data_IF_857371928586
#
_entry.id   IF_857371928586
#
_cell.length_a   1.000
_cell.length_b   1.000
_cell.length_c   1.000
_cell.angle_alpha   90.00
_cell.angle_beta   90.00
_cell.angle_gamma   90.00
#
_symmetry.space_group_name_H-M   'P 1'
#
loop_
_entity.id
_entity.type
_entity.pdbx_description
1 polymer ?
#
# COMPACT_ATOMS: atom_id res chain seq x y z
N UNK A 1 23.76 -15.69 3.54
CA UNK A 1 22.41 -15.93 4.56
C UNK A 1 23.05 -16.04 5.63
N UNK A 2 23.01 -16.03 6.78
CA UNK A 2 23.28 -16.49 7.89
C UNK A 2 22.03 -17.08 8.54
N UNK A 3 21.46 -18.58 8.39
CA UNK A 3 20.40 -19.20 8.83
C UNK A 3 20.38 -20.12 9.79
N UNK A 4 19.32 -20.08 10.75
CA UNK A 4 19.00 -21.01 11.90
C UNK A 4 18.79 -22.49 11.33
N UNK A 5 18.45 -22.82 10.13
CA UNK A 5 18.16 -24.57 8.83
C UNK A 5 19.35 -24.02 8.44
N UNK A 6 20.11 -24.09 7.68
CA UNK A 6 21.41 -23.56 6.65
C UNK A 6 20.32 -24.68 5.37
N UNK A 7 20.25 -26.21 5.87
CA UNK A 7 19.77 -27.13 5.30
C UNK A 7 18.24 -26.46 4.48
N UNK A 8 17.09 -26.43 4.96
CA UNK A 8 16.50 -25.80 4.74
C UNK A 8 16.18 -24.65 4.12
N UNK A 9 17.04 -23.08 3.90
CA UNK A 9 17.22 -22.18 3.74
C UNK A 9 17.91 -22.63 2.13
N UNK A 10 18.55 -23.15 2.16
CA UNK A 10 19.64 -23.70 1.21
C UNK A 10 18.88 -24.17 -0.28
N UNK A 11 17.73 -24.76 0.46
CA UNK A 11 17.05 -25.96 -0.84
C UNK A 11 15.87 -24.67 -1.13
N UNK A 12 15.24 -24.05 -0.14
CA UNK A 12 13.94 -22.59 -0.75
C UNK A 12 14.99 -21.49 -1.71
N UNK A 13 16.39 -21.27 -1.54
CA UNK A 13 17.60 -20.61 -2.34
C UNK A 13 18.48 -21.00 -2.53
N UNK A 14 19.02 -21.84 -4.00
CA UNK A 14 19.35 -22.56 -4.26
C UNK A 14 20.87 -21.76 -4.90
N UNK A 15 20.66 -20.58 -5.20
CA UNK A 15 21.16 -19.24 -5.75
C UNK A 15 22.37 -18.96 -4.35
N UNK A 16 21.25 -18.90 -3.07
CA UNK A 16 22.06 -17.64 -2.04
C UNK A 16 23.43 -19.06 -1.03
N UNK A 17 24.04 -17.88 -1.28
CA UNK A 17 25.52 -18.61 -0.27
C UNK A 17 24.77 -18.31 1.10
N UNK A 18 24.29 -19.66 1.78
CA UNK A 18 23.86 -19.78 2.86
C UNK A 18 24.83 -20.44 4.20
N UNK A 19 24.92 -19.65 4.81
CA UNK A 19 25.85 -19.95 6.13
C UNK A 19 24.93 -20.03 7.17
N UNK A 20 25.42 -20.99 8.77
CA UNK A 20 24.90 -21.39 9.89
C UNK A 20 25.47 -22.98 10.25
N UNK A 21 24.51 -23.41 11.03
CA UNK A 21 23.67 -23.09 11.64
C UNK A 21 23.72 -21.68 12.67
N UNK A 22 22.81 -20.98 12.78
CA UNK A 22 22.67 -19.64 13.63
C UNK A 22 22.02 -20.56 14.86
N UNK A 23 23.13 -20.21 15.92
CA UNK A 23 22.26 -20.98 17.18
C UNK A 23 22.23 -19.49 18.19
N UNK A 24 22.50 -18.39 17.90
CA UNK A 24 21.93 -17.40 18.47
C UNK A 24 20.15 -17.35 18.63
N UNK A 25 19.56 -16.29 19.09
CA UNK A 25 18.67 -15.86 18.90
C UNK A 25 18.26 -14.75 18.70
N UNK A 26 17.48 -13.76 18.20
CA UNK A 26 17.24 -12.14 17.71
C UNK A 26 15.92 -11.85 18.47
N UNK A 27 15.73 -10.72 18.85
CA UNK A 27 14.59 -10.38 19.58
C UNK A 27 13.54 -9.82 18.84
N UNK A 28 12.32 -10.09 18.78
CA UNK A 28 11.18 -9.53 17.24
C UNK A 28 11.37 -8.03 17.52
N UNK A 29 12.28 -7.39 18.17
CA UNK A 29 12.02 -5.87 18.18
C UNK A 29 12.91 -5.49 19.03
N UNK A 30 13.82 -4.35 19.07
CA UNK A 30 14.59 -3.58 19.59
C UNK A 30 16.05 -4.27 19.94
N UNK A 31 16.50 -4.83 18.64
CA UNK A 31 18.09 -5.05 19.03
C UNK A 31 19.29 -4.63 18.00
N UNK A 32 20.28 -4.27 18.17
CA UNK A 32 21.65 -4.30 17.39
C UNK A 32 22.13 -5.20 16.99
N UNK A 33 21.96 -5.54 15.84
CA UNK A 33 22.72 -6.37 14.75
C UNK A 33 24.29 -5.48 14.29
N UNK A 34 25.47 -6.57 14.80
CA UNK A 34 26.45 -6.18 14.00
C UNK A 34 27.12 -7.01 13.12
N UNK A 35 27.52 -7.02 11.97
CA UNK A 35 28.16 -8.13 11.24
C UNK A 35 30.08 -7.33 11.42
N UNK A 36 30.91 -8.21 11.69
CA UNK A 36 32.43 -7.77 12.13
C UNK A 36 33.18 -9.19 11.17
N UNK A 37 33.99 -8.46 10.42
CA UNK A 37 34.77 -9.28 9.53
C UNK A 37 35.79 -10.34 10.26
N UNK A 38 36.52 -11.13 9.53
CA UNK A 38 37.41 -11.87 10.50
C UNK A 38 39.12 -11.21 11.21
N UNK A 39 38.66 -9.93 11.01
CA UNK A 39 39.67 -9.15 11.40
C UNK A 39 39.48 -8.24 12.62
N UNK A 40 38.48 -8.39 13.18
CA UNK A 40 37.36 -7.49 14.13
C UNK A 40 36.80 -6.47 13.67
N UNK A 41 36.97 -5.85 12.28
CA UNK A 41 36.29 -4.30 11.55
C UNK A 41 34.51 -4.70 12.10
N UNK A 42 34.53 -3.43 11.86
CA UNK A 42 32.76 -3.25 12.11
C UNK A 42 32.37 -3.51 10.41
N UNK A 43 31.50 -4.22 9.89
CA UNK A 43 31.64 -4.75 8.61
C UNK A 43 29.82 -3.49 8.35
N UNK A 44 28.96 -4.17 8.95
CA UNK A 44 27.70 -2.96 9.41
C UNK A 44 27.04 -3.49 10.55
N UNK A 45 25.62 -2.67 10.68
CA UNK A 45 25.43 -2.49 12.14
C UNK A 45 23.75 -1.79 11.24
N UNK A 46 22.80 -2.21 12.46
CA UNK A 46 21.89 -2.09 12.07
C UNK A 46 20.95 -2.32 14.01
N UNK A 47 20.46 -1.30 14.71
CA UNK A 47 19.94 -1.30 15.83
C UNK A 47 18.44 -0.95 15.51
N UNK A 48 17.68 -2.66 14.93
CA UNK A 48 16.66 -2.62 14.37
C UNK A 48 15.36 -2.04 14.75
N UNK A 49 14.08 -2.14 14.68
CA UNK A 49 12.93 -1.70 15.39
C UNK A 49 11.78 -2.79 14.10
N UNK A 50 10.69 -2.65 14.69
CA UNK A 50 9.57 -3.11 14.01
C UNK A 50 8.03 -2.23 14.32
N UNK A 51 7.62 -1.21 13.73
CA UNK A 51 7.09 -0.43 13.81
C UNK A 51 7.34 1.58 14.33
N UNK A 52 6.43 2.23 14.76
CA UNK A 52 6.94 3.51 14.69
C UNK A 52 7.34 3.77 13.63
N UNK A 53 8.20 4.91 13.30
CA UNK A 53 8.68 5.31 12.01
C UNK A 53 9.22 3.98 11.09
N UNK A 54 9.35 3.20 11.85
CA UNK A 54 10.40 1.41 11.43
C UNK A 54 9.07 0.78 10.70
N UNK A 55 8.83 0.02 9.71
CA UNK A 55 8.01 -0.65 8.84
C UNK A 55 7.91 -1.77 9.62
N UNK A 56 6.32 -1.79 9.89
CA UNK A 56 5.26 -2.22 10.82
C UNK A 56 4.93 -3.57 10.13
N UNK A 57 5.34 -4.25 8.99
CA UNK A 57 4.41 -5.19 8.68
C UNK A 57 5.99 -6.18 8.79
N UNK A 58 6.72 -5.81 9.42
CA UNK A 58 7.95 -6.76 9.74
C UNK A 58 7.70 -7.04 11.09
N UNK A 59 7.10 -6.71 11.69
CA UNK A 59 7.18 -6.91 13.09
C UNK A 59 6.20 -8.70 13.50
N UNK A 60 6.29 -9.42 12.34
CA UNK A 60 5.64 -10.81 12.43
C UNK A 60 4.02 -10.87 11.85
N UNK A 61 4.24 -9.55 10.87
CA UNK A 61 3.16 -9.97 10.59
C UNK A 61 3.30 -10.26 9.16
N UNK A 62 4.12 -11.23 8.91
CA UNK A 62 4.83 -11.84 7.53
C UNK A 62 5.70 -11.06 6.50
N UNK A 63 5.70 -9.89 6.60
CA UNK A 63 7.17 -9.15 5.66
C UNK A 63 8.48 -9.36 6.36
N UNK A 64 9.32 -9.52 5.84
CA UNK A 64 10.72 -9.39 6.18
C UNK A 64 11.02 -8.01 6.14
N UNK A 65 11.66 -7.17 7.09
CA UNK A 65 12.20 -6.12 7.22
C UNK A 65 13.82 -6.08 6.02
N UNK A 66 13.79 -4.83 5.14
CA UNK A 66 14.49 -5.07 3.75
C UNK A 66 14.97 -3.71 4.00
N UNK A 67 16.31 -4.00 3.80
CA UNK A 67 17.11 -1.96 3.33
C UNK A 67 17.12 -2.08 1.94
N UNK A 68 16.38 -0.64 1.58
CA UNK A 68 15.97 -0.47 0.87
C UNK A 68 16.66 -0.34 -0.56
N UNK A 69 18.09 -0.25 -0.14
CA UNK A 69 19.13 0.42 -0.96
C UNK A 69 20.45 -0.21 -0.14
N UNK A 70 20.93 -0.86 -0.76
CA UNK A 70 22.68 -1.42 -0.22
C UNK A 70 23.41 -0.07 0.03
N UNK A 71 23.41 0.99 -0.41
CA UNK A 71 24.27 2.11 0.30
C UNK A 71 23.42 2.94 1.70
N UNK A 72 22.36 2.94 1.84
CA UNK A 72 21.43 3.44 2.47
C UNK A 72 21.76 3.59 4.38
N UNK A 73 21.77 4.68 4.90
CA UNK A 73 21.90 4.40 6.25
C UNK A 73 21.56 3.68 6.72
N UNK A 74 21.95 2.40 7.52
CA UNK A 74 20.92 1.67 7.94
C UNK A 74 20.42 1.80 9.68
N UNK A 75 20.87 2.86 9.86
CA UNK A 75 20.39 3.48 11.44
C UNK A 75 19.08 4.59 11.25
N UNK A 76 18.84 4.80 9.97
CA UNK A 76 17.46 5.12 9.34
C UNK A 76 16.17 4.65 9.04
N UNK A 77 15.60 5.06 10.04
CA UNK A 77 14.20 3.73 9.70
C UNK A 77 13.48 3.90 8.41
N UNK A 78 13.66 5.11 7.75
CA UNK A 78 12.86 5.51 6.50
C UNK A 78 14.16 4.96 5.01
N UNK A 79 15.37 4.39 5.58
CA UNK A 79 16.10 3.22 4.71
C UNK A 79 15.51 1.97 4.27
N UNK A 80 14.58 1.70 5.46
CA UNK A 80 13.85 0.38 5.55
C UNK A 80 12.53 0.35 4.99
N UNK A 81 12.37 -0.97 4.64
CA UNK A 81 10.90 -0.93 4.15
C UNK A 81 10.55 -2.85 4.56
N UNK A 82 9.28 -3.18 4.23
CA UNK A 82 8.71 -4.37 4.59
C UNK A 82 8.81 -5.14 3.39
N UNK A 83 9.20 -6.36 3.01
CA UNK A 83 9.00 -7.01 1.95
C UNK A 83 7.36 -6.81 1.13
N UNK A 84 7.65 -6.79 -0.01
CA UNK A 84 6.34 -6.93 -0.79
C UNK A 84 5.98 -8.42 -0.75
N UNK A 85 5.35 -8.26 0.17
CA UNK A 85 4.18 -9.98 0.43
C UNK A 85 3.36 -10.21 -1.04
N UNK A 86 2.70 -9.06 -1.55
CA UNK A 86 1.49 -8.91 -2.52
C UNK A 86 0.91 -10.25 -3.36
N UNK A 87 2.56 -10.79 -3.81
CA UNK A 87 2.11 -12.03 -4.65
C UNK A 87 1.75 -13.29 -3.65
N UNK A 88 1.79 -13.27 -2.36
CA UNK A 88 1.96 -14.34 -1.43
C UNK A 88 0.33 -14.33 -0.89
N UNK A 89 -0.25 -13.03 -0.81
CA UNK A 89 -2.04 -12.75 -0.15
C UNK A 89 -2.79 -13.35 -1.33
N UNK A 90 -4.14 -13.26 -0.87
CA UNK A 90 -4.90 -13.55 -1.92
C UNK A 90 -5.97 -12.26 -1.48
N UNK A 91 -6.78 -11.90 -2.39
CA UNK A 91 -7.64 -10.61 -2.18
C UNK A 91 -9.21 -11.49 -1.43
N UNK A 92 -9.19 -10.80 -0.34
CA UNK A 92 -10.78 -10.86 0.15
C UNK A 92 -12.14 -9.85 -0.25
N UNK A 93 -12.71 -11.02 -0.30
CA UNK A 93 -14.61 -9.96 -1.20
C UNK A 93 -14.84 -9.72 0.43
N UNK A 94 -15.44 -7.93 0.19
CA UNK A 94 -16.60 -7.46 0.76
C UNK A 94 -17.61 -7.05 0.08
N UNK A 95 -18.31 -6.34 0.64
CA UNK A 95 -19.57 -5.80 -0.34
C UNK A 95 -19.95 -4.81 0.46
N UNK A 96 -20.13 -3.91 -0.08
CA UNK A 96 -21.01 -2.52 1.11
C UNK A 96 -22.15 -1.49 0.18
N UNK A 97 -23.19 -1.78 0.97
CA UNK A 97 -24.00 -0.46 0.52
C UNK A 97 -24.81 0.08 1.49
N UNK A 98 -25.00 1.63 0.72
CA UNK A 98 -25.69 2.69 1.95
C UNK A 98 -25.99 3.78 1.18
N UNK A 99 -27.27 4.48 2.04
CA UNK A 99 -27.85 5.47 1.33
C UNK A 99 -26.72 6.58 1.91
N UNK A 100 -26.34 7.44 0.98
CA UNK A 100 -25.63 8.49 1.05
C UNK A 100 -26.86 9.99 1.69
N UNK A 101 -26.62 10.55 2.59
CA UNK A 101 -27.53 11.61 2.57
C UNK A 101 -26.56 13.20 2.69
N UNK A 102 -26.92 13.64 2.20
CA UNK A 102 -26.12 15.39 1.54
C UNK A 102 -26.34 16.17 3.50
N UNK A 103 -25.10 15.79 3.74
CA UNK A 103 -25.23 16.70 5.38
C UNK A 103 -24.75 18.36 4.78
N UNK A 104 -24.31 18.77 4.29
CA UNK A 104 -23.93 20.44 4.08
C UNK A 104 -23.78 20.82 2.64
N UNK A 105 -24.40 21.66 2.54
CA UNK A 105 -23.74 22.35 1.03
C UNK A 105 -22.66 22.93 1.64
N UNK A 106 -21.36 22.80 0.74
CA UNK A 106 -20.51 24.44 1.22
C UNK A 106 -19.68 24.46 -0.39
N UNK A 107 -19.91 25.44 -1.24
CA UNK A 107 -19.76 26.11 -2.32
C UNK A 107 -20.94 26.01 -3.18
N UNK A 108 -21.27 26.28 -4.65
CA UNK A 108 -21.78 26.53 -5.57
C UNK A 108 -22.27 25.52 -5.73
N UNK A 109 -24.13 25.24 -6.38
CA UNK A 109 -24.47 23.54 -6.57
C UNK A 109 -23.71 23.49 -8.45
N UNK A 110 -22.33 24.15 -8.63
CA UNK A 110 -21.99 24.18 -9.45
C UNK A 110 -20.72 23.78 -9.32
N UNK A 111 -19.97 23.40 -7.91
CA UNK A 111 -19.15 23.05 -7.96
C UNK A 111 -18.28 21.68 -7.38
N UNK A 112 -18.61 20.70 -6.79
CA UNK A 112 -18.41 19.96 -6.57
C UNK A 112 -19.09 18.66 -5.95
N UNK A 113 -19.36 17.57 -7.42
CA UNK A 113 -20.28 16.83 -7.31
C UNK A 113 -19.13 15.65 -7.60
N UNK A 114 -18.40 15.41 -6.57
CA UNK A 114 -17.67 14.16 -6.87
C UNK A 114 -17.76 12.77 -5.90
N UNK A 115 -16.98 11.78 -6.10
CA UNK A 115 -16.87 10.48 -4.81
C UNK A 115 -15.50 10.18 -5.00
N UNK A 116 -15.21 10.47 -3.96
CA UNK A 116 -13.85 10.65 -3.40
C UNK A 116 -13.17 9.28 -3.18
N UNK A 117 -12.33 8.42 -3.02
CA UNK A 117 -12.11 7.31 -2.37
C UNK A 117 -10.45 7.25 -1.56
N UNK A 118 -10.24 7.18 -0.41
CA UNK A 118 -8.87 7.81 0.25
C UNK A 118 -8.38 6.47 1.05
N UNK A 119 -7.57 5.72 0.63
CA UNK A 119 -6.64 4.80 1.46
C UNK A 119 -5.29 5.30 2.30
N UNK A 120 -4.84 4.96 3.09
CA UNK A 120 -3.91 5.10 4.12
C UNK A 120 -2.85 3.91 4.44
N UNK A 121 -1.92 4.79 4.21
CA UNK A 121 -0.24 3.29 4.26
C UNK A 121 -0.48 2.83 2.86
N UNK A 122 -0.01 1.52 3.23
CA UNK A 122 0.41 0.61 1.78
C UNK A 122 -1.13 -0.31 1.82
N UNK A 123 -1.86 0.19 0.50
CA UNK A 123 -3.39 -0.59 0.65
C UNK A 123 -3.39 -0.76 -0.58
N UNK A 124 -3.92 -2.23 -1.25
CA UNK A 124 -4.56 -2.82 -2.54
C UNK A 124 -5.90 -2.93 -2.27
N UNK A 125 -7.23 -2.48 -2.94
CA UNK A 125 -8.36 -2.41 -3.14
C UNK A 125 -8.48 -2.74 -4.25
N UNK A 126 -8.84 -3.86 -4.94
CA UNK A 126 -10.00 -4.49 -6.22
C UNK A 126 -11.39 -4.00 -5.92
N UNK A 127 -11.86 -2.73 -6.35
CA UNK A 127 -13.08 -2.21 -6.47
C UNK A 127 -14.15 -2.73 -8.07
N UNK A 128 -14.97 -3.52 -8.00
CA UNK A 128 -16.24 -3.94 -9.20
C UNK A 128 -17.29 -3.87 -8.63
N UNK A 129 -17.73 -3.51 -9.49
CA UNK A 129 -19.47 -3.57 -10.01
C UNK A 129 -20.08 -2.23 -8.91
N UNK A 130 -19.31 -1.21 -9.18
CA UNK A 130 -19.52 0.20 -8.56
C UNK A 130 -21.24 0.60 -8.72
N UNK A 131 -21.70 1.38 -8.08
CA UNK A 131 -22.93 2.19 -8.40
C UNK A 131 -23.11 3.38 -7.23
N UNK A 132 -23.35 4.29 -7.75
CA UNK A 132 -23.83 5.65 -7.20
C UNK A 132 -25.09 5.76 -7.54
N UNK A 133 -26.40 5.98 -7.01
CA UNK A 133 -27.39 6.03 -8.01
C UNK A 133 -28.55 6.85 -7.20
N UNK A 134 -29.37 7.31 -7.61
CA UNK A 134 -31.26 7.40 -6.99
C UNK A 134 -31.56 6.07 -6.79
N UNK A 135 -32.71 6.17 -5.81
CA UNK A 135 -33.21 5.30 -5.56
C UNK A 135 -34.07 4.86 -7.14
N UNK A 136 -33.81 3.32 -7.94
CA UNK A 136 -34.36 3.19 -8.62
C UNK A 136 -34.03 3.65 -10.29
N UNK A 137 -32.85 4.40 -9.85
CA UNK A 137 -32.32 5.02 -11.15
C UNK A 137 -30.80 4.79 -11.96
N UNK A 138 -30.42 5.09 -12.74
CA UNK A 138 -29.44 4.55 -13.51
C UNK A 138 -28.21 4.57 -12.63
N UNK A 139 -27.07 4.16 -13.17
CA UNK A 139 -25.55 4.43 -12.40
C UNK A 139 -25.31 6.18 -12.69
N UNK A 140 -24.18 6.52 -11.79
CA UNK A 140 -24.36 8.08 -12.17
C UNK A 140 -22.54 8.02 -12.04
N UNK A 141 -22.16 6.94 -11.77
CA UNK A 141 -20.38 6.87 -11.90
C UNK A 141 -20.29 6.80 -13.73
N UNK A 142 -19.05 8.20 -14.20
CA UNK A 142 -18.97 8.07 -15.57
C UNK A 142 -18.33 6.69 -16.01
N UNK A 143 -18.98 6.26 -17.10
CA UNK A 143 -18.11 4.76 -17.75
C UNK A 143 -18.70 3.46 -16.30
N UNK A 144 -19.76 3.61 -15.33
CA UNK A 144 -19.62 2.60 -14.64
C UNK A 144 -18.62 2.72 -13.39
N UNK A 145 -17.72 3.84 -13.62
CA UNK A 145 -16.64 3.72 -12.61
C UNK A 145 -15.60 2.98 -13.07
N UNK A 146 -15.37 2.35 -14.37
CA UNK A 146 -14.57 1.28 -14.82
C UNK A 146 -13.09 2.00 -15.98
N UNK A 147 -12.94 3.31 -15.51
CA UNK A 147 -11.71 3.65 -16.32
C UNK A 147 -11.13 4.73 -15.10
N UNK A 148 -9.26 4.36 -15.27
CA UNK A 148 -8.70 5.66 -14.69
C UNK A 148 -8.14 6.47 -15.62
N UNK A 149 -8.36 8.14 -15.16
CA UNK A 149 -8.45 8.81 -16.11
C UNK A 149 -6.84 9.23 -16.44
N UNK A 150 -6.46 9.78 -17.18
CA UNK A 150 -4.48 10.01 -17.69
C UNK A 150 -4.76 10.90 -18.06
N UNK A 151 -5.81 11.83 -18.44
CA UNK A 151 -5.86 13.79 -18.58
C UNK A 151 -5.96 14.56 -17.50
N UNK A 152 -5.74 14.16 -16.19
CA UNK A 152 -5.45 15.40 -15.15
C UNK A 152 -7.02 15.45 -15.12
N UNK A 153 -7.80 14.89 -15.64
CA UNK A 153 -9.84 15.04 -15.09
C UNK A 153 -10.36 14.21 -14.65
N UNK A 154 -11.17 14.36 -13.53
CA UNK A 154 -12.19 13.43 -12.94
C UNK A 154 -13.49 13.26 -13.89
N UNK A 155 -13.85 14.11 -14.94
CA UNK A 155 -14.70 13.87 -15.79
C UNK A 155 -15.24 12.15 -16.45
N UNK A 156 -14.19 11.57 -17.19
CA UNK A 156 -14.36 10.30 -17.77
C UNK A 156 -14.04 8.64 -17.11
N UNK A 157 -13.26 9.42 -15.14
CA UNK A 157 -13.16 7.81 -14.44
C UNK A 157 -11.91 8.79 -13.24
N UNK A 158 -11.73 7.78 -12.78
CA UNK A 158 -10.83 7.93 -11.62
C UNK A 158 -9.49 8.93 -11.68
N UNK A 159 -9.73 10.20 -11.36
CA UNK A 159 -8.69 10.60 -11.20
C UNK A 159 -7.72 10.25 -10.05
N UNK A 160 -6.10 9.57 -10.48
CA UNK A 160 -5.81 9.27 -8.69
C UNK A 160 -4.19 9.87 -8.77
N UNK A 161 -4.24 10.46 -7.30
CA UNK A 161 -3.08 11.41 -7.40
C UNK A 161 -2.45 11.24 -5.98
N UNK A 162 -0.83 11.93 -5.94
CA UNK A 162 -0.50 11.46 -4.45
C UNK A 162 -0.02 10.24 -4.69
N UNK A 163 -0.13 9.84 -3.38
CA UNK A 163 0.33 8.07 -2.96
C UNK A 163 -0.72 7.32 -3.79
N UNK A 164 -1.38 7.36 -4.41
CA UNK A 164 -2.32 6.78 -5.44
C UNK A 164 -2.42 6.40 -6.68
N UNK A 165 -0.81 7.18 -7.12
CA UNK A 165 -0.45 7.41 -8.75
C UNK A 165 -0.50 5.67 -9.38
N UNK A 166 -0.40 5.16 -8.44
CA UNK A 166 -0.09 3.36 -9.23
C UNK A 166 -1.55 2.86 -9.38
N UNK A 167 -2.79 3.84 -8.99
CA UNK A 167 -4.38 2.85 -9.35
C UNK A 167 -4.56 2.90 -11.00
N UNK A 168 -4.74 1.64 -11.11
CA UNK A 168 -5.33 0.91 -12.36
C UNK A 168 -6.66 0.50 -12.39
N UNK A 169 -6.89 0.14 -14.03
CA UNK A 169 -7.83 -0.59 -14.23
C UNK A 169 -7.17 -1.95 -14.82
N UNK A 170 -7.65 -3.27 -14.21
CA UNK A 170 -7.49 -4.60 -14.56
C UNK A 170 -8.48 -4.95 -15.13
N UNK A 171 -8.87 -5.03 -16.38
CA UNK A 171 -10.40 -5.44 -17.18
C UNK A 171 -11.39 -4.31 -16.85
N UNK A 172 -12.83 -4.76 -15.97
CA UNK A 172 -13.46 -4.24 -15.11
C UNK A 172 -13.48 -3.79 -13.59
N UNK A 173 -12.41 -3.96 -13.19
CA UNK A 173 -12.03 -4.04 -11.56
C UNK A 173 -11.32 -2.77 -11.70
N UNK A 174 -11.31 -1.94 -10.82
CA UNK A 174 -10.95 -0.79 -10.61
C UNK A 174 -9.76 -1.24 -9.29
N UNK A 175 -8.49 -0.86 -9.77
CA UNK A 175 -7.66 -1.06 -8.52
C UNK A 175 -6.96 0.21 -7.56
N UNK A 176 -7.72 0.41 -6.64
CA UNK A 176 -7.17 1.53 -5.95
C UNK A 176 -5.66 1.33 -5.47
N UNK A 177 -4.58 1.56 -4.92
CA UNK A 177 -3.45 1.48 -4.65
C UNK A 177 -2.34 2.51 -4.02
N UNK A 178 -2.48 2.43 -2.98
CA UNK A 178 -1.41 3.32 -1.96
C UNK A 178 -0.09 2.67 -1.79
N UNK A 179 0.51 3.85 -1.56
CA UNK A 179 2.20 3.60 -1.17
C UNK A 179 2.74 3.93 -0.23
N UNK A 180 2.13 4.66 0.51
CA UNK A 180 2.41 5.92 1.45
C UNK A 180 1.53 6.22 2.33
N UNK A 181 1.67 7.24 3.39
CA UNK A 181 1.11 7.43 5.01
C UNK A 181 0.49 9.11 4.06
N UNK A 182 0.02 9.83 2.89
CA UNK A 182 -0.19 10.84 2.89
C UNK A 182 -1.58 11.29 3.28
N UNK A 183 -1.14 13.20 3.32
CA UNK A 183 -2.40 13.55 3.52
C UNK A 183 -3.35 13.49 2.31
N UNK A 184 -4.59 13.84 3.29
CA UNK A 184 -6.26 13.68 2.54
C UNK A 184 -6.22 14.82 1.30
N UNK A 185 -5.41 16.04 1.41
CA UNK A 185 -5.90 16.89 0.18
C UNK A 185 -5.26 16.52 -0.92
N UNK A 186 -3.73 15.51 -1.04
CA UNK A 186 -3.33 15.47 -2.32
C UNK A 186 -3.43 13.81 -2.52
N UNK A 187 -3.71 13.07 -1.54
CA UNK A 187 -3.66 11.43 -1.86
C UNK A 187 -5.41 10.88 -1.72
N UNK A 188 -5.62 10.98 -2.70
CA UNK A 188 -7.05 10.93 -3.10
C UNK A 188 -7.02 10.29 -4.78
N UNK A 189 -8.26 9.04 -4.94
CA UNK A 189 -9.00 9.16 -6.28
C UNK A 189 -10.39 9.31 -6.29
N UNK A 190 -10.51 10.74 -7.09
CA UNK A 190 -11.76 11.09 -7.18
C UNK A 190 -12.39 10.76 -8.51
N UNK A 191 -13.84 10.89 -8.67
CA UNK A 191 -14.48 10.96 -10.45
C UNK A 191 -15.65 11.72 -9.92
N UNK A 192 -15.51 12.64 -11.13
CA UNK A 192 -16.83 13.34 -11.71
C UNK A 192 -18.50 12.82 -11.26
N UNK A 193 -19.08 13.24 -10.80
CA UNK A 193 -20.59 12.84 -10.47
C UNK A 193 -21.67 13.54 -10.99
N UNK A 194 -21.14 14.39 -12.32
CA UNK A 194 -22.25 15.87 -12.72
C UNK A 194 -23.83 15.46 -12.54
N UNK A 195 -23.85 14.42 -13.05
CA UNK A 195 -25.23 13.57 -13.11
C UNK A 195 -26.02 13.33 -11.51
N UNK A 196 -25.22 13.49 -10.74
CA UNK A 196 -26.02 14.13 -9.21
C UNK A 196 -26.80 15.22 -9.56
N UNK A 197 -27.86 15.41 -9.23
CA UNK A 197 -28.26 16.82 -8.33
C UNK A 197 -28.98 16.89 -7.15
N UNK A 198 -29.33 18.10 -6.62
CA UNK A 198 -29.37 18.55 -5.42
C UNK A 198 -30.82 17.91 -5.11
N UNK A 199 -31.15 17.37 -4.30
CA UNK A 199 -32.64 16.73 -3.71
C UNK A 199 -33.53 17.69 -2.76
#
# INVERSE_FOLDING_TARGET
VVAANPEFTSEAHPSARVLGPYTGNLNNNHELVRLIDAAGNLADEVHYATGGDWPFLAGGLGSSLELRHPEMDNSLPTSWADSDESNKSVFQTFSFSEAYQQLRTMGSASDYKELHLHAVGDAHLALRNMSLRASGGSNLLPNGGELVSTNGSGVSGWLCQGTHYRSHMVGNEFHLVSDGHGDVKANRCEIDVTGMTAG
#
